data_IF_056966154709
#
_entry.id   IF_056966154709
#
_cell.length_a   1.000
_cell.length_b   1.000
_cell.length_c   1.000
_cell.angle_alpha   90.00
_cell.angle_beta   90.00
_cell.angle_gamma   90.00
#
_symmetry.space_group_name_H-M   'P 1'
#
loop_
_entity.id
_entity.type
_entity.pdbx_description
1 polymer ?
#
# COMPACT_ATOMS: atom_id res chain seq x y z
N UNK A 1 -10.36 15.37 -23.05
CA UNK A 1 -10.01 15.60 -21.36
C UNK A 1 -10.01 14.27 -20.44
N UNK A 2 -9.00 14.48 -19.87
CA UNK A 2 -8.49 12.85 -19.27
C UNK A 2 -9.36 12.80 -17.30
N UNK A 3 -9.77 11.59 -17.61
CA UNK A 3 -9.88 10.93 -16.22
C UNK A 3 -8.72 11.34 -15.20
N UNK A 4 -8.47 12.50 -14.10
CA UNK A 4 -7.76 12.31 -13.11
C UNK A 4 -7.79 10.91 -12.50
N UNK A 5 -6.18 10.12 -12.32
CA UNK A 5 -5.95 8.92 -11.65
C UNK A 5 -5.04 8.90 -10.50
N UNK A 6 -4.46 8.50 -9.80
CA UNK A 6 -3.59 8.13 -8.54
C UNK A 6 -2.24 7.29 -9.33
N UNK A 7 -1.47 7.81 -9.96
CA UNK A 7 0.19 6.53 -10.28
C UNK A 7 0.14 6.29 -8.86
N UNK A 8 -0.06 4.95 -8.06
CA UNK A 8 0.18 4.40 -6.82
C UNK A 8 1.71 4.01 -6.57
N UNK A 9 2.48 3.83 -7.82
CA UNK A 9 3.88 3.56 -7.56
C UNK A 9 4.46 5.27 -7.50
N UNK A 10 4.08 6.67 -8.12
CA UNK A 10 4.74 7.72 -7.66
C UNK A 10 4.09 8.28 -6.58
N UNK A 11 3.58 7.88 -6.39
CA UNK A 11 2.26 9.16 -5.11
C UNK A 11 0.73 8.08 -4.83
N UNK A 12 1.28 7.51 -3.48
CA UNK A 12 0.08 6.68 -2.92
C UNK A 12 -0.64 7.69 -2.08
N UNK A 13 -2.17 6.74 -1.91
CA UNK A 13 -2.83 7.64 -0.79
C UNK A 13 -3.03 7.28 0.54
N UNK A 14 -2.00 7.70 1.38
CA UNK A 14 -1.94 7.80 3.02
C UNK A 14 -3.35 7.50 4.22
N UNK A 15 -4.35 7.68 3.41
CA UNK A 15 -5.45 7.74 4.05
C UNK A 15 -5.70 8.51 5.28
N UNK A 16 -4.88 9.79 4.98
CA UNK A 16 -5.10 10.97 6.08
C UNK A 16 -6.73 11.41 6.58
N UNK A 17 -6.26 11.15 8.31
CA UNK A 17 -7.76 11.38 8.42
C UNK A 17 -8.42 12.80 8.83
N UNK A 18 -9.08 13.77 8.78
CA UNK A 18 -10.54 13.16 8.15
C UNK A 18 -10.55 12.90 6.60
N UNK A 19 -10.10 12.56 5.97
CA UNK A 19 -10.13 12.55 4.24
C UNK A 19 -10.42 13.74 3.63
N UNK A 20 -9.50 14.94 4.22
CA UNK A 20 -9.32 16.28 3.54
C UNK A 20 -9.93 16.41 2.01
N UNK A 21 -8.92 16.10 1.62
CA UNK A 21 -9.13 15.82 -0.10
C UNK A 21 -11.33 15.81 -0.51
N UNK A 22 -11.28 14.52 0.64
CA UNK A 22 -12.92 14.20 0.22
C UNK A 22 -14.21 15.35 0.41
N UNK A 23 -13.25 16.50 1.66
CA UNK A 23 -14.18 17.41 2.33
C UNK A 23 -13.84 18.53 1.80
N UNK A 24 -12.93 18.97 1.21
CA UNK A 24 -12.48 19.94 -0.11
C UNK A 24 -13.17 19.35 -1.52
N UNK A 25 -13.61 18.54 -1.75
CA UNK A 25 -14.39 18.33 -3.41
C UNK A 25 -15.46 19.17 -3.30
N UNK A 26 -15.20 20.39 -4.24
CA UNK A 26 -16.60 21.02 -4.71
C UNK A 26 -17.19 20.32 -5.48
N UNK A 27 -17.05 19.42 -6.39
CA UNK A 27 -17.62 18.44 -7.43
C UNK A 27 -18.53 17.32 -7.06
N UNK A 28 -18.58 17.36 -5.87
CA UNK A 28 -18.70 15.48 -5.71
C UNK A 28 -18.03 14.51 -5.92
N UNK A 29 -17.00 14.62 -6.88
CA UNK A 29 -16.03 13.86 -7.98
C UNK A 29 -15.79 12.46 -7.07
N UNK A 30 -15.40 13.21 -5.59
CA UNK A 30 -15.31 12.23 -4.66
C UNK A 30 -16.52 11.81 -3.51
N UNK A 31 -16.85 10.92 -3.06
CA UNK A 31 -17.88 10.56 -2.48
C UNK A 31 -17.71 11.19 -1.19
N UNK A 32 -18.38 12.36 -0.61
CA UNK A 32 -18.99 12.80 0.51
C UNK A 32 -19.46 11.82 1.58
N UNK A 33 -20.04 10.67 1.61
CA UNK A 33 -20.68 9.94 2.32
C UNK A 33 -19.14 8.74 2.73
N UNK A 34 -18.07 9.01 2.32
CA UNK A 34 -16.98 8.41 2.89
C UNK A 34 -16.18 9.06 4.08
N UNK A 35 -16.59 8.82 5.32
CA UNK A 35 -15.90 9.50 6.19
C UNK A 35 -14.90 8.59 6.89
N UNK A 36 -14.52 7.51 6.70
CA UNK A 36 -13.27 6.79 7.55
C UNK A 36 -12.60 6.42 6.26
N UNK A 37 -11.35 6.23 6.83
CA UNK A 37 -10.18 5.67 5.51
C UNK A 37 -10.68 4.19 5.58
N UNK A 38 -11.13 3.22 6.12
CA UNK A 38 -11.56 1.89 5.92
C UNK A 38 -12.60 1.90 5.20
N UNK A 39 -13.78 2.75 4.94
CA UNK A 39 -14.49 2.97 3.64
C UNK A 39 -14.01 3.36 2.16
N UNK A 40 -12.82 3.76 2.23
CA UNK A 40 -12.52 4.41 0.92
C UNK A 40 -12.26 3.17 -0.19
N UNK A 41 -12.78 3.27 -1.80
CA UNK A 41 -12.51 1.94 -2.42
C UNK A 41 -11.58 2.47 -3.66
N UNK A 42 -10.66 2.39 -3.36
CA UNK A 42 -9.79 2.88 -4.92
C UNK A 42 -9.38 2.07 -5.55
N UNK A 43 -9.00 0.72 -5.39
CA UNK A 43 -8.76 -0.87 -5.61
C UNK A 43 -8.67 -1.66 -5.08
N UNK A 44 -7.38 -2.56 -5.08
CA UNK A 44 -7.43 -3.94 -4.32
C UNK A 44 -5.84 -3.97 -4.58
N UNK A 45 -5.14 -4.02 -3.30
CA UNK A 45 -3.68 -4.89 -3.62
C UNK A 45 -3.67 -5.96 -4.02
N UNK A 46 -2.48 -6.23 -5.35
CA UNK A 46 -2.43 -7.77 -5.93
C UNK A 46 -1.08 -8.06 -5.58
N UNK A 47 -0.72 -9.07 -4.86
CA UNK A 47 1.20 -9.45 -5.37
C UNK A 47 0.85 -9.99 -6.75
N UNK A 48 1.30 -9.24 -7.53
CA UNK A 48 1.25 -9.53 -9.14
C UNK A 48 2.70 -9.71 -9.51
N UNK A 49 3.98 -9.67 -9.05
CA UNK A 49 5.27 -10.09 -9.54
C UNK A 49 5.62 -10.52 -8.25
N UNK A 50 5.48 -12.24 -7.65
CA UNK A 50 5.95 -12.54 -6.51
C UNK A 50 7.64 -12.86 -6.90
N UNK A 51 8.23 -13.57 -7.66
CA UNK A 51 9.32 -13.11 -7.91
C UNK A 51 9.90 -11.99 -8.19
N UNK A 52 9.86 -10.70 -7.79
CA UNK A 52 9.89 -9.74 -7.50
C UNK A 52 10.24 -9.31 -5.97
N UNK A 53 9.31 -10.37 -5.13
CA UNK A 53 8.83 -9.76 -3.65
C UNK A 53 10.40 -9.65 -2.92
N UNK A 54 10.91 -8.93 -2.38
CA UNK A 54 12.58 -9.23 -1.43
C UNK A 54 11.98 -10.53 -0.39
N UNK A 55 10.27 -10.19 0.53
CA UNK A 55 10.48 -11.31 1.16
C UNK A 55 10.45 -12.78 0.97
N UNK A 56 10.10 -13.10 -0.17
CA UNK A 56 9.74 -14.32 -0.91
C UNK A 56 11.30 -14.63 -1.38
N UNK A 57 12.26 -13.98 -2.06
CA UNK A 57 13.28 -14.04 -1.98
C UNK A 57 14.34 -14.10 -0.77
N UNK A 58 13.90 -13.76 0.10
CA UNK A 58 14.71 -13.68 1.43
C UNK A 58 15.97 -12.89 1.87
N UNK A 59 15.58 -11.90 0.78
CA UNK A 59 16.48 -10.44 0.67
C UNK A 59 16.29 -9.32 1.90
N UNK A 60 17.24 -8.78 1.79
CA UNK A 60 16.98 -7.75 3.19
C UNK A 60 16.78 -6.46 1.68
N UNK A 61 15.92 -5.47 3.20
CA UNK A 61 15.12 -4.10 2.10
C UNK A 61 16.79 -3.26 1.99
N UNK A 62 17.12 -2.65 1.17
CA UNK A 62 18.61 -2.09 0.17
C UNK A 62 18.66 -1.07 0.90
N UNK A 63 19.41 -0.87 1.24
CA UNK A 63 20.28 0.48 2.14
C UNK A 63 20.02 1.56 1.16
N UNK A 64 19.48 2.84 2.03
CA UNK A 64 19.08 4.29 1.21
C UNK A 64 17.93 4.00 0.20
N UNK A 65 17.14 2.85 0.47
CA UNK A 65 15.59 3.24 0.06
C UNK A 65 14.67 4.21 0.47
N UNK A 66 14.47 4.49 1.97
CA UNK A 66 14.06 5.71 1.79
C UNK A 66 14.68 6.96 1.63
N UNK A 67 15.90 6.97 0.83
CA UNK A 67 16.50 8.11 0.27
C UNK A 67 15.85 8.25 -1.18
N UNK A 68 15.53 6.76 -2.00
CA UNK A 68 14.68 6.87 -3.50
C UNK A 68 12.99 7.15 -2.86
N UNK A 69 12.45 6.75 -2.06
CA UNK A 69 11.21 7.16 -1.77
C UNK A 69 11.19 8.73 -1.49
N UNK A 70 11.68 9.32 -0.77
CA UNK A 70 11.78 10.73 -0.18
C UNK A 70 12.05 11.91 -1.59
N UNK A 71 12.68 11.03 -3.06
CA UNK A 71 12.62 12.12 -4.30
C UNK A 71 11.82 11.89 -4.95
N UNK A 72 10.23 11.21 -4.40
CA UNK A 72 8.90 11.34 -4.96
C UNK A 72 8.50 12.47 -4.53
N UNK A 73 7.39 13.33 -5.06
CA UNK A 73 6.31 14.61 -4.44
C UNK A 73 5.54 14.70 -3.81
N UNK A 74 6.48 14.71 -2.84
CA UNK A 74 5.14 14.67 -1.24
C UNK A 74 5.34 15.87 -1.03
N UNK A 75 4.26 15.97 -0.18
CA UNK A 75 3.70 17.37 0.48
C UNK A 75 3.93 17.45 2.28
N UNK A 76 4.84 17.59 3.29
CA UNK A 76 5.08 18.02 4.32
C UNK A 76 4.91 16.77 5.41
N UNK A 77 4.85 16.99 6.79
CA UNK A 77 5.34 16.78 8.09
C UNK A 77 4.53 15.29 8.39
N UNK A 78 3.68 14.55 7.58
CA UNK A 78 3.68 12.95 7.80
C UNK A 78 5.05 12.41 7.28
N UNK A 79 5.38 12.58 6.38
CA UNK A 79 6.33 12.28 5.57
C UNK A 79 7.64 12.34 6.17
N UNK A 80 8.57 12.78 7.09
CA UNK A 80 9.11 12.87 7.95
C UNK A 80 9.65 11.75 8.74
N UNK A 81 8.49 11.24 9.48
CA UNK A 81 8.05 10.25 10.04
C UNK A 81 7.63 8.65 9.03
N UNK A 82 7.64 9.05 8.25
CA UNK A 82 6.80 7.94 7.27
C UNK A 82 8.84 7.87 6.41
N UNK A 83 9.20 8.17 6.38
CA UNK A 83 10.67 8.30 5.93
C UNK A 83 11.86 7.63 6.82
N UNK A 84 11.83 7.98 8.10
CA UNK A 84 12.38 7.44 9.36
C UNK A 84 12.12 5.86 9.78
N UNK A 85 10.77 6.24 9.89
CA UNK A 85 10.10 4.62 9.94
C UNK A 85 10.71 3.79 8.82
N UNK A 86 10.31 3.99 7.46
CA UNK A 86 10.83 3.81 6.63
C UNK A 86 12.60 2.97 6.20
N UNK A 87 13.09 4.17 6.93
CA UNK A 87 14.72 3.65 7.18
C UNK A 87 15.05 2.62 7.98
N UNK A 88 14.21 2.55 9.08
CA UNK A 88 14.16 1.83 9.80
C UNK A 88 14.07 0.17 9.19
N UNK A 89 13.60 0.03 8.29
CA UNK A 89 13.57 -1.31 8.00
C UNK A 89 14.65 -1.82 6.94
N UNK A 90 15.62 -0.61 6.62
CA UNK A 90 16.93 -0.87 5.69
C UNK A 90 17.54 -2.10 6.25
N UNK A 91 18.31 -2.73 5.47
CA UNK A 91 18.82 -4.13 6.11
C UNK A 91 18.31 -4.94 6.78
N UNK A 92 17.04 -5.01 6.81
CA UNK A 92 15.83 -5.85 7.80
C UNK A 92 15.73 -6.71 6.32
N UNK A 93 14.79 -8.04 7.08
CA UNK A 93 13.72 -8.42 6.30
C UNK A 93 12.39 -7.88 5.91
N UNK A 94 12.04 -7.94 4.72
CA UNK A 94 11.03 -6.52 4.27
C UNK A 94 9.97 -7.22 4.32
N UNK A 95 9.01 -6.29 5.14
CA UNK A 95 7.51 -6.11 5.55
C UNK A 95 6.69 -5.25 5.44
N UNK A 96 7.35 -4.27 4.55
CA UNK A 96 7.78 -2.70 4.73
C UNK A 96 5.64 -3.03 4.04
N UNK A 97 5.50 -3.63 3.33
CA UNK A 97 3.88 -3.31 2.21
C UNK A 97 2.91 -3.89 3.81
N UNK A 98 3.39 -4.79 4.51
CA UNK A 98 2.54 -4.79 5.86
C UNK A 98 2.71 -3.79 6.81
N UNK A 99 3.55 -3.62 7.61
CA UNK A 99 4.10 -2.56 8.25
C UNK A 99 3.72 -0.80 7.96
N UNK A 100 4.18 -0.84 6.81
CA UNK A 100 3.68 0.34 6.64
C UNK A 100 2.04 0.53 5.78
N UNK A 101 1.87 -0.15 6.05
CA UNK A 101 -0.46 -0.56 5.42
C UNK A 101 -0.85 1.10 6.44
N UNK A 102 -1.45 2.09 5.53
CA UNK A 102 -1.85 3.42 6.88
C UNK A 102 -2.99 2.90 7.08
N UNK A 103 -3.72 1.56 7.03
CA UNK A 103 -5.22 0.99 7.97
C UNK A 103 -4.70 0.67 9.24
N UNK A 104 -5.49 1.51 10.44
CA UNK A 104 -4.47 1.02 11.92
C UNK A 104 -5.10 -0.69 12.23
N UNK A 105 -3.90 -1.39 12.86
CA UNK A 105 -4.59 -2.26 13.45
C UNK A 105 -5.71 -2.68 14.38
N UNK A 106 -6.34 -3.45 13.88
CA UNK A 106 -6.35 -4.96 13.57
C UNK A 106 -7.01 -4.65 11.88
N UNK A 107 -7.01 -3.70 11.32
CA UNK A 107 -8.01 -3.38 10.21
C UNK A 107 -7.02 -3.60 9.13
N UNK A 108 -5.56 -3.74 9.24
CA UNK A 108 -4.28 -3.35 8.54
C UNK A 108 -4.87 -4.44 7.54
N UNK A 109 -4.39 -4.04 5.84
CA UNK A 109 -5.22 -4.63 4.94
C UNK A 109 -4.03 -5.98 4.69
N UNK A 110 -2.89 -6.07 4.90
CA UNK A 110 -1.78 -6.79 5.01
C UNK A 110 -1.58 -7.25 5.74
N UNK A 111 -1.09 -8.94 5.65
CA UNK A 111 -0.69 -9.37 7.01
C UNK A 111 0.74 -10.29 5.74
N UNK A 112 1.70 -10.34 6.45
CA UNK A 112 3.31 -11.32 6.42
C UNK A 112 2.99 -12.67 7.55
N UNK A 113 3.00 -13.92 6.57
CA UNK A 113 2.29 -14.99 7.00
C UNK A 113 3.56 -15.83 6.74
N UNK A 114 4.16 -16.54 7.11
CA UNK A 114 5.41 -17.97 7.37
C UNK A 114 4.18 -19.33 6.62
N UNK A 115 4.62 -19.30 5.66
CA UNK A 115 4.59 -20.88 4.95
C UNK A 115 5.65 -21.48 4.29
N UNK A 116 6.12 -22.15 4.17
CA UNK A 116 7.12 -23.31 4.10
C UNK A 116 8.91 -22.99 4.57
N UNK A 117 8.69 -22.10 5.58
CA UNK A 117 10.03 -21.47 5.40
C UNK A 117 10.24 -19.99 4.70
N UNK A 118 9.11 -19.66 4.23
CA UNK A 118 9.08 -18.41 3.41
C UNK A 118 8.04 -17.71 3.75
N UNK A 119 8.64 -16.11 3.99
CA UNK A 119 7.64 -15.08 4.43
C UNK A 119 7.29 -14.03 3.46
N UNK A 120 5.83 -14.54 3.32
CA UNK A 120 4.56 -13.84 2.41
C UNK A 120 3.93 -12.95 2.03
N UNK A 121 3.68 -11.73 1.84
CA UNK A 121 2.34 -10.82 1.96
C UNK A 121 1.03 -11.56 1.45
N UNK A 122 -0.04 -11.45 2.43
CA UNK A 122 -1.11 -12.03 2.39
C UNK A 122 -1.75 -11.04 2.27
N UNK A 123 -2.79 -10.31 1.17
CA UNK A 123 -3.41 -9.31 1.06
C UNK A 123 -5.26 -9.67 1.81
N UNK A 124 -5.75 -9.23 2.56
CA UNK A 124 -6.51 -8.97 3.29
C UNK A 124 -8.08 -8.14 2.40
N UNK A 125 -10.10 -8.66 3.00
CA UNK A 125 -10.64 -8.17 1.95
C UNK A 125 -10.76 -7.14 2.40
N UNK A 126 -10.33 -6.40 3.62
CA UNK A 126 -9.84 -4.97 4.11
C UNK A 126 -9.42 -3.75 3.18
N UNK A 127 -8.97 -4.22 2.16
CA UNK A 127 -7.77 -3.37 1.57
C UNK A 127 -8.56 -2.53 0.49
N UNK A 128 -8.29 -1.33 0.86
CA UNK A 128 -8.83 -0.23 0.26
C UNK A 128 -8.56 0.23 -0.88
N UNK A 129 -7.18 -0.37 -1.53
CA UNK A 129 -6.85 0.13 -2.49
C UNK A 129 -5.66 1.38 -2.68
N UNK A 130 -5.05 1.65 -1.69
CA UNK A 130 -4.48 3.08 -1.02
C UNK A 130 -3.22 3.01 -1.76
N UNK A 131 -2.63 2.29 -2.20
CA UNK A 131 -1.12 2.27 -2.84
C UNK A 131 0.04 2.99 -2.41
N UNK A 132 0.05 2.30 -0.78
CA UNK A 132 1.26 2.62 0.07
C UNK A 132 1.92 1.71 -0.36
N UNK A 133 1.74 0.33 -0.38
CA UNK A 133 2.32 -1.04 -0.83
C UNK A 133 3.11 -0.85 -2.05
N UNK A 134 2.63 -0.62 -2.87
CA UNK A 134 3.22 -0.51 -4.03
C UNK A 134 3.89 0.79 -4.20
N UNK A 135 4.17 2.04 -3.54
CA UNK A 135 5.15 2.76 -3.74
C UNK A 135 6.04 2.53 -2.81
N UNK A 136 6.03 2.29 -1.41
CA UNK A 136 6.60 1.90 -0.72
C UNK A 136 7.70 0.36 -1.55
N UNK A 137 7.10 -0.42 -1.92
CA UNK A 137 7.27 -1.19 -2.23
C UNK A 137 9.34 -1.10 -3.21
N UNK A 138 10.29 -1.72 -2.32
CA UNK A 138 11.59 -1.71 -2.60
C UNK A 138 11.91 -2.48 -3.56
N UNK A 139 11.30 -3.35 -4.29
CA UNK A 139 11.61 -3.81 -5.45
C UNK A 139 11.75 -2.75 -6.53
N UNK A 140 12.57 -3.13 -7.35
CA UNK A 140 12.95 -2.22 -9.11
C UNK A 140 11.55 -2.39 -9.95
N UNK A 141 10.70 -3.66 -9.43
CA UNK A 141 9.51 -3.55 -10.24
C UNK A 141 8.62 -3.95 -8.95
N UNK A 142 7.62 -3.04 -8.53
CA UNK A 142 7.11 -3.49 -7.22
C UNK A 142 6.21 -4.88 -7.36
N UNK A 143 6.49 -5.79 -6.43
CA UNK A 143 5.93 -6.80 -6.54
C UNK A 143 4.42 -7.01 -5.91
N UNK A 144 3.84 -6.11 -5.21
CA UNK A 144 2.37 -5.80 -4.79
C UNK A 144 2.12 -4.59 -5.62
N UNK A 145 1.08 -4.96 -6.79
CA UNK A 145 0.65 -3.32 -7.53
C UNK A 145 -1.23 -3.23 -7.28
N UNK A 146 -1.54 -2.00 -7.28
CA UNK A 146 -2.92 -1.88 -6.96
C UNK A 146 -3.49 -2.08 -8.41
N UNK A 147 -4.93 -2.81 -8.36
CA UNK A 147 -5.76 -2.80 -9.48
C UNK A 147 -7.19 -2.46 -8.99
N UNK A 148 -7.71 -2.06 -10.38
CA UNK A 148 -9.03 -1.31 -10.31
C UNK A 148 -9.95 -2.34 -9.47
N UNK A 149 -10.46 -2.23 -8.40
CA UNK A 149 -11.78 -3.00 -7.63
C UNK A 149 -12.78 -3.21 -8.55
N UNK A 150 -13.21 -4.57 -8.53
CA UNK A 150 -14.13 -5.13 -9.24
C UNK A 150 -14.92 -5.52 -7.98
N UNK A 151 -14.20 -6.72 -7.25
CA UNK A 151 -14.44 -7.72 -5.90
C UNK A 151 -13.25 -8.36 -5.31
N UNK A 152 -12.92 -8.33 -4.17
CA UNK A 152 -11.76 -9.32 -4.14
C UNK A 152 -11.87 -10.08 -4.31
N UNK A 153 -13.26 -11.07 -4.14
CA UNK A 153 -13.51 -12.50 -4.59
C UNK A 153 -12.78 -12.54 -6.22
N UNK A 154 -12.70 -11.81 -7.22
CA UNK A 154 -12.31 -11.56 -8.21
C UNK A 154 -10.92 -11.62 -8.72
N UNK A 155 -10.29 -11.61 -7.53
CA UNK A 155 -8.86 -11.22 -7.69
C UNK A 155 -8.15 -12.92 -6.69
N UNK A 156 -8.99 -13.23 -5.40
CA UNK A 156 -8.61 -14.02 -4.32
C UNK A 156 -9.61 -15.03 -4.53
N UNK A 157 -10.68 -15.28 -5.06
CA UNK A 157 -11.57 -16.25 -4.60
C UNK A 157 -12.48 -16.32 -3.79
N UNK A 158 -13.54 -17.16 -3.62
CA UNK A 158 -14.49 -17.16 -2.26
C UNK A 158 -13.73 -18.48 -1.88
N UNK A 159 -12.76 -17.71 -0.25
CA UNK A 159 -12.40 -19.10 0.43
C UNK A 159 -10.75 -18.92 0.30
N UNK A 160 -10.38 -18.20 -0.11
CA UNK A 160 -8.55 -18.23 -0.36
C UNK A 160 -8.32 -16.92 0.25
N UNK A 161 -8.57 -16.75 0.95
CA UNK A 161 -8.47 -15.45 2.06
C UNK A 161 -8.25 -15.76 3.59
N UNK A 162 -6.91 -16.61 3.81
CA UNK A 162 -6.36 -17.43 4.79
C UNK A 162 -5.66 -17.76 5.28
#
# INVERSE_FOLDING_TARGET
MGTPYIEARTRACYLCGPLPCVLACPTGALDHHTEKPEDVKMGIAVLAFPEACLALQKKPVPQGHAGVISKHPHTRDVEEELLKKLASFEGKPCTICADMCPLPNPLSAIEMVEKEGTVRPIVKSGCVGCGACEELCPALTPAIVVKPRESYASYYGEGKGG
#
